data_IF_514455516376
#
_entry.id   IF_514455516376
#
_cell.length_a   1.000
_cell.length_b   1.000
_cell.length_c   1.000
_cell.angle_alpha   90.00
_cell.angle_beta   90.00
_cell.angle_gamma   90.00
#
_symmetry.space_group_name_H-M   'P 1'
#
loop_
_entity.id
_entity.type
_entity.pdbx_description
1 polymer ?
#
# COMPACT_ATOMS: atom_id res chain seq x y z
N UNK A 1 -11.42 1.77 6.91
CA UNK A 1 -11.52 3.20 6.89
C UNK A 1 -13.33 3.82 6.41
N UNK A 2 -13.86 4.62 7.06
CA UNK A 2 -15.56 4.89 6.84
C UNK A 2 -15.89 5.51 5.60
N UNK A 3 -15.74 4.89 4.51
CA UNK A 3 -15.67 5.89 3.42
C UNK A 3 -14.56 6.81 2.54
N UNK A 4 -13.47 5.46 2.75
CA UNK A 4 -12.62 5.59 1.52
C UNK A 4 -11.29 6.72 2.56
N UNK A 5 -10.17 6.75 1.76
CA UNK A 5 -8.99 7.43 2.24
C UNK A 5 -9.08 8.82 2.73
N UNK A 6 -9.33 9.33 4.25
CA UNK A 6 -9.23 10.60 4.39
C UNK A 6 -8.78 11.63 3.49
N UNK A 7 -9.03 12.83 3.45
CA UNK A 7 -7.90 13.90 2.97
C UNK A 7 -7.05 14.40 3.97
N UNK A 8 -6.11 14.92 3.23
CA UNK A 8 -4.54 15.24 4.50
C UNK A 8 -4.07 14.18 5.18
N UNK A 9 -3.95 13.17 4.45
CA UNK A 9 -3.54 11.94 5.17
C UNK A 9 -2.56 10.96 4.49
N UNK A 10 -1.09 10.50 5.09
CA UNK A 10 -0.28 9.27 4.39
C UNK A 10 -0.73 8.15 4.59
N UNK A 11 -1.03 7.22 3.74
CA UNK A 11 -1.30 6.19 3.68
C UNK A 11 -0.57 5.11 3.12
N UNK A 12 0.02 3.88 3.92
CA UNK A 12 1.28 2.77 3.64
C UNK A 12 0.71 1.63 3.22
N UNK A 13 1.37 0.95 2.23
CA UNK A 13 1.37 -0.50 1.99
C UNK A 13 2.35 -0.67 2.15
N UNK A 14 2.27 -1.95 3.39
CA UNK A 14 3.80 -2.37 3.85
C UNK A 14 4.21 -4.00 2.88
N UNK A 15 4.63 -4.35 2.05
CA UNK A 15 4.91 -5.56 1.60
C UNK A 15 5.98 -6.14 0.93
N UNK A 16 6.77 -7.34 1.00
CA UNK A 16 8.08 -7.70 0.62
C UNK A 16 7.78 -7.41 -1.04
N UNK A 17 9.18 -7.76 -1.48
CA UNK A 17 9.53 -8.41 -3.04
C UNK A 17 8.60 -9.45 -3.33
N UNK A 18 7.48 -8.92 -4.89
CA UNK A 18 6.89 -9.54 -5.58
C UNK A 18 6.14 -9.90 -4.67
N UNK A 19 5.21 -9.46 -3.75
CA UNK A 19 4.02 -9.34 -3.04
C UNK A 19 3.11 -8.74 -3.50
N UNK A 20 3.26 -7.89 -4.76
CA UNK A 20 2.09 -7.07 -5.37
C UNK A 20 2.22 -5.84 -4.89
N UNK A 21 2.75 -5.20 -4.19
CA UNK A 21 2.74 -3.47 -4.49
C UNK A 21 2.61 -2.73 -5.38
N UNK A 22 3.10 -2.83 -6.59
CA UNK A 22 2.57 -1.69 -7.31
C UNK A 22 1.61 -2.36 -8.22
N UNK A 23 0.85 -3.90 -7.94
CA UNK A 23 -0.19 -4.33 -8.76
C UNK A 23 -1.37 -3.99 -7.67
N UNK A 24 -1.29 -3.86 -6.58
CA UNK A 24 -1.92 -3.14 -4.88
C UNK A 24 -2.37 -1.21 -5.88
N UNK A 25 -1.09 -0.62 -5.76
CA UNK A 25 -1.42 0.56 -6.34
C UNK A 25 -2.29 0.77 -7.91
N UNK A 26 -1.52 0.44 -8.80
CA UNK A 26 -2.16 0.55 -9.74
C UNK A 26 -3.70 0.17 -9.57
N UNK A 27 -4.42 -1.42 -9.00
CA UNK A 27 -5.51 -1.08 -8.70
C UNK A 27 -6.31 -0.40 -8.27
N UNK A 28 -5.78 0.18 -6.96
CA UNK A 28 -6.17 1.29 -6.43
C UNK A 28 -6.56 2.68 -7.29
N UNK A 29 -5.78 2.80 -7.97
CA UNK A 29 -5.78 4.03 -8.93
C UNK A 29 -6.88 3.98 -10.04
N UNK A 30 -7.00 2.49 -10.47
CA UNK A 30 -7.81 2.11 -10.97
C UNK A 30 -9.04 2.69 -10.92
N UNK A 31 -9.32 2.02 -9.57
CA UNK A 31 -10.49 1.90 -8.53
C UNK A 31 -10.96 3.78 -8.46
N UNK A 32 -9.84 4.32 -8.38
CA UNK A 32 -10.20 5.64 -8.20
C UNK A 32 -11.03 6.67 -9.57
N UNK A 33 -10.27 6.20 -10.74
CA UNK A 33 -10.64 6.44 -12.17
C UNK A 33 -11.79 6.14 -12.40
N UNK A 34 -12.27 5.15 -11.45
CA UNK A 34 -13.50 4.46 -12.48
C UNK A 34 -14.77 5.10 -11.18
N UNK A 35 -14.28 5.65 -10.29
CA UNK A 35 -15.07 6.35 -9.26
C UNK A 35 -15.17 7.85 -9.69
N UNK A 36 -14.47 8.16 -10.89
CA UNK A 36 -14.83 9.49 -11.61
C UNK A 36 -13.87 10.48 -10.48
N UNK A 37 -12.75 9.77 -10.23
CA UNK A 37 -11.14 10.97 -9.40
C UNK A 37 -10.55 10.76 -9.83
N UNK A 38 -9.94 11.98 -10.09
CA UNK A 38 -8.05 12.51 -10.67
C UNK A 38 -7.62 11.84 -10.07
N UNK A 39 -6.46 11.17 -10.40
CA UNK A 39 -5.35 10.37 -9.92
C UNK A 39 -3.73 10.76 -10.24
N UNK A 40 -3.12 11.40 -9.88
CA UNK A 40 -1.58 11.43 -9.77
C UNK A 40 -0.56 11.06 -9.35
N UNK A 41 -0.36 9.82 -10.48
CA UNK A 41 0.80 8.73 -9.72
C UNK A 41 2.04 9.08 -10.61
N UNK A 42 2.79 9.15 -9.37
CA UNK A 42 4.21 9.34 -9.23
C UNK A 42 5.21 7.92 -9.11
N UNK A 43 5.72 7.39 -10.29
CA UNK A 43 6.68 6.47 -10.40
C UNK A 43 8.28 6.64 -10.34
N UNK A 44 8.83 6.20 -9.39
CA UNK A 44 10.08 6.16 -8.84
C UNK A 44 10.68 4.79 -9.48
N UNK A 45 10.19 3.51 -9.28
CA UNK A 45 10.98 2.11 -9.44
C UNK A 45 10.50 1.77 -11.26
N UNK A 46 8.97 1.97 -11.66
CA UNK A 46 8.51 1.70 -13.11
C UNK A 46 8.72 3.14 -13.90
N UNK A 47 8.69 2.45 -15.39
CA UNK A 47 8.33 3.72 -16.52
C UNK A 47 6.53 3.85 -16.96
N UNK A 48 7.01 5.03 -16.95
CA UNK A 48 5.25 5.39 -16.76
C UNK A 48 4.77 4.97 -17.75
N UNK A 49 4.75 4.32 -18.89
CA UNK A 49 4.34 3.95 -19.80
C UNK A 49 3.52 2.40 -19.16
N UNK A 50 4.94 1.66 -18.59
CA UNK A 50 4.36 0.48 -17.45
C UNK A 50 3.39 0.25 -16.83
N UNK A 51 2.91 1.55 -15.99
CA UNK A 51 2.62 2.07 -15.03
C UNK A 51 1.01 2.01 -15.83
N UNK A 52 1.03 2.95 -16.97
CA UNK A 52 -0.30 3.23 -17.76
C UNK A 52 -0.62 1.54 -18.22
N UNK A 53 0.26 0.97 -18.53
CA UNK A 53 -0.32 -0.80 -18.94
C UNK A 53 -1.24 -1.32 -18.29
N UNK A 54 -0.90 -0.96 -17.05
CA UNK A 54 -1.28 -1.90 -15.71
C UNK A 54 -2.28 -1.63 -15.43
N UNK A 55 -2.48 -0.13 -15.28
CA UNK A 55 -3.90 0.53 -15.12
C UNK A 55 -4.72 -0.11 -16.28
N UNK A 56 -4.65 0.37 -17.67
CA UNK A 56 -5.20 0.25 -18.34
C UNK A 56 -5.58 -1.27 -18.71
N UNK A 57 -5.13 -2.20 -18.66
CA UNK A 57 -5.37 -3.61 -18.21
C UNK A 57 -6.23 -4.13 -17.73
N UNK A 58 -6.03 -3.32 -16.10
CA UNK A 58 -7.21 -3.27 -14.87
C UNK A 58 -8.52 -3.09 -15.47
N UNK A 59 -8.46 -1.78 -15.89
CA UNK A 59 -9.77 -0.62 -16.35
C UNK A 59 -10.38 -1.69 -17.61
N UNK A 60 -9.98 -1.84 -18.32
CA UNK A 60 -10.34 -3.03 -19.49
C UNK A 60 -10.93 -4.23 -19.36
N UNK A 61 -10.35 -4.82 -18.35
CA UNK A 61 -10.58 -5.98 -17.56
C UNK A 61 -10.35 -7.47 -18.31
N UNK A 62 -8.85 -7.27 -19.21
CA UNK A 62 -8.19 -7.88 -20.16
C UNK A 62 -6.60 -8.03 -19.40
N UNK A 63 -6.09 -9.33 -19.96
CA UNK A 63 -3.99 -9.36 -19.62
C UNK A 63 -3.26 -8.50 -19.76
N UNK A 64 -2.42 -8.44 -19.24
CA UNK A 64 -1.41 -7.43 -19.65
C UNK A 64 -1.03 -7.93 -21.59
N UNK A 65 -0.81 -9.18 -21.64
CA UNK A 65 -0.45 -9.60 -22.74
C UNK A 65 -1.13 -9.64 -23.76
N UNK A 66 -2.24 -9.70 -23.56
CA UNK A 66 -3.90 -9.41 -24.68
C UNK A 66 -3.70 -8.10 -25.03
N UNK A 67 -3.14 -7.06 -23.90
CA UNK A 67 -3.41 -5.86 -24.28
C UNK A 67 -2.44 -5.53 -25.19
N UNK A 68 -0.68 -5.94 -25.25
CA UNK A 68 0.02 -5.44 -26.30
C UNK A 68 -0.39 -6.19 -27.40
N UNK A 69 -1.42 -7.32 -27.64
CA UNK A 69 -1.67 -8.05 -28.86
C UNK A 69 -2.61 -7.21 -29.75
N UNK A 70 -3.65 -6.03 -29.01
CA UNK A 70 -4.86 -5.51 -29.03
C UNK A 70 -4.74 -4.85 -30.33
N UNK A 71 -5.56 -4.53 -31.34
CA UNK A 71 -5.34 -3.88 -31.99
C UNK A 71 -5.74 -2.38 -31.94
N UNK A 72 -4.56 -1.16 -32.40
CA UNK A 72 -5.01 -0.07 -32.19
C UNK A 72 -6.58 0.34 -31.77
N UNK A 73 -7.41 0.38 -33.25
CA UNK A 73 -8.79 0.37 -32.81
C UNK A 73 -9.59 0.24 -31.62
N UNK A 74 -9.44 -1.06 -31.17
CA UNK A 74 -10.14 -1.92 -30.36
C UNK A 74 -9.56 -0.99 -28.91
N UNK A 75 -8.33 -0.72 -28.96
CA UNK A 75 -7.92 -0.50 -27.51
C UNK A 75 -8.55 1.02 -27.44
N UNK A 76 -8.89 1.80 -28.88
CA UNK A 76 -9.15 3.59 -28.47
C UNK A 76 -10.88 3.25 -28.17
N UNK A 77 -11.08 2.44 -28.80
CA UNK A 77 -12.71 2.19 -28.85
C UNK A 77 -13.31 1.60 -26.97
N UNK A 78 -11.76 0.96 -26.57
CA UNK A 78 -12.47 0.49 -25.17
C UNK A 78 -11.86 1.82 -24.04
N UNK A 79 -10.85 2.40 -24.48
CA UNK A 79 -10.56 3.51 -23.81
C UNK A 79 -11.99 4.74 -23.62
N UNK A 80 -12.22 5.37 -25.25
CA UNK A 80 -13.66 5.67 -25.23
C UNK A 80 -15.00 5.45 -24.29
N UNK A 81 -14.56 4.00 -24.49
CA UNK A 81 -16.36 3.51 -23.71
C UNK A 81 -16.05 3.83 -22.22
N UNK A 82 -14.73 3.47 -21.66
CA UNK A 82 -14.29 4.11 -20.12
C UNK A 82 -14.19 5.57 -20.02
N UNK A 83 -13.84 6.33 -20.70
CA UNK A 83 -13.86 7.88 -20.49
C UNK A 83 -15.52 8.38 -20.50
N UNK A 84 -16.59 7.82 -21.46
CA UNK A 84 -17.70 7.70 -21.46
C UNK A 84 -18.08 7.69 -20.20
N UNK A 85 -17.81 6.69 -19.12
CA UNK A 85 -18.55 6.51 -17.89
C UNK A 85 -17.75 6.94 -16.83
N UNK A 86 -16.98 7.80 -16.90
CA UNK A 86 -15.99 8.25 -15.69
C UNK A 86 -15.50 9.84 -16.04
N UNK A 87 -15.33 10.79 -15.06
CA UNK A 87 -14.60 12.07 -15.51
C UNK A 87 -13.67 11.93 -14.71
N UNK A 88 -12.79 10.95 -14.39
CA UNK A 88 -11.61 10.55 -13.66
C UNK A 88 -10.38 10.85 -14.54
N UNK A 89 -9.39 11.72 -14.18
CA UNK A 89 -8.08 12.19 -15.24
C UNK A 89 -7.30 11.13 -14.44
N UNK A 90 -6.57 10.82 -15.18
CA UNK A 90 -5.08 9.90 -14.15
C UNK A 90 -3.67 10.67 -15.30
N UNK A 91 -2.76 11.58 -14.90
CA UNK A 91 -1.46 11.97 -14.99
C UNK A 91 -0.50 10.77 -14.19
N UNK A 92 0.53 10.40 -14.82
CA UNK A 92 1.53 9.53 -14.69
C UNK A 92 2.66 10.30 -14.50
N UNK A 93 3.40 10.34 -13.94
CA UNK A 93 4.74 10.59 -14.33
C UNK A 93 5.68 10.11 -12.96
N UNK A 94 7.30 9.80 -14.45
CA UNK A 94 8.15 9.00 -13.77
C UNK A 94 9.24 10.36 -12.89
N UNK A 95 10.19 9.68 -12.19
CA UNK A 95 11.08 10.60 -12.09
C UNK A 95 12.35 9.34 -11.84
N UNK A 96 13.42 9.94 -11.74
CA UNK A 96 14.73 8.56 -11.72
C UNK A 96 14.75 8.12 -10.33
N UNK A 97 15.12 7.14 -9.98
CA UNK A 97 15.04 6.56 -8.71
C UNK A 97 16.03 7.63 -7.53
N UNK A 98 15.76 7.78 -6.55
CA UNK A 98 16.70 8.63 -5.68
C UNK A 98 16.52 10.28 -5.90
N UNK A 99 15.73 11.01 -7.23
CA UNK A 99 16.07 11.79 -7.72
C UNK A 99 14.76 12.81 -7.27
N UNK A 100 14.01 12.42 -6.70
CA UNK A 100 12.48 13.66 -6.20
C UNK A 100 12.40 12.91 -4.87
N UNK A 101 11.70 14.18 -4.59
CA UNK A 101 11.38 14.88 -3.06
C UNK A 101 10.38 15.50 -3.50
N UNK A 102 9.36 16.04 -1.92
CA UNK A 102 8.19 17.00 -1.64
C UNK A 102 7.98 17.59 -2.63
N UNK A 103 8.72 18.54 -2.72
CA UNK A 103 9.63 19.70 -3.00
C UNK A 103 8.99 19.83 -4.84
N UNK A 104 9.93 18.79 -5.40
CA UNK A 104 9.34 18.34 -6.51
C UNK A 104 8.00 18.21 -7.38
N UNK A 105 7.09 17.25 -6.37
CA UNK A 105 5.70 17.04 -6.20
C UNK A 105 5.27 18.09 -6.28
N UNK A 106 5.28 19.27 -4.91
CA UNK A 106 4.59 20.75 -4.84
C UNK A 106 4.66 20.81 -6.28
N UNK A 107 6.03 21.13 -6.74
CA UNK A 107 5.90 21.95 -8.15
C UNK A 107 5.00 21.42 -9.70
N UNK A 108 5.11 20.17 -9.39
CA UNK A 108 4.53 19.39 -10.27
C UNK A 108 2.71 19.29 -9.91
N UNK A 109 2.54 19.37 -8.82
CA UNK A 109 1.09 19.41 -8.91
C UNK A 109 0.44 21.00 -9.49
N UNK A 110 1.96 22.23 -8.84
CA UNK A 110 1.05 23.20 -9.24
C UNK A 110 0.67 23.56 -10.75
N UNK A 111 2.08 23.32 -11.59
CA UNK A 111 2.34 22.97 -12.69
C UNK A 111 0.84 22.85 -13.48
N UNK A 112 0.65 21.14 -12.93
CA UNK A 112 -0.32 20.61 -13.85
C UNK A 112 -1.77 22.14 -13.16
N UNK A 113 -2.11 22.18 -12.30
CA UNK A 113 -3.51 23.08 -12.12
C UNK A 113 -3.11 24.18 -12.92
N UNK A 114 -2.15 24.72 -13.35
CA UNK A 114 -1.66 25.80 -14.04
C UNK A 114 -2.27 25.48 -15.50
N UNK A 115 -1.28 24.71 -15.46
CA UNK A 115 -1.36 24.71 -17.47
C UNK A 115 -1.96 23.22 -18.17
N UNK A 116 -2.93 22.41 -17.52
CA UNK A 116 -3.84 21.50 -17.13
C UNK A 116 -5.13 21.51 -16.93
N UNK A 117 -5.13 22.28 -15.98
CA UNK A 117 -6.73 22.98 -15.19
C UNK A 117 -6.56 21.31 -13.96
N UNK A 118 -5.86 20.41 -14.16
CA UNK A 118 -5.66 19.01 -13.09
C UNK A 118 -5.60 19.36 -12.07
N UNK A 119 -6.47 19.01 -11.19
CA UNK A 119 -6.81 18.94 -9.12
C UNK A 119 -6.67 17.20 -9.16
N UNK A 120 -5.58 17.20 -8.49
CA UNK A 120 -5.55 15.40 -7.90
C UNK A 120 -6.47 15.55 -6.83
N UNK A 121 -7.67 14.16 -6.61
CA UNK A 121 -8.39 13.83 -5.95
C UNK A 121 -7.57 13.03 -4.82
N UNK A 122 -6.39 11.72 -5.64
CA UNK A 122 -5.43 11.46 -4.61
C UNK A 122 -4.36 11.38 -5.58
N UNK A 123 -2.91 11.47 -4.67
CA UNK A 123 -1.42 11.21 -5.57
C UNK A 123 -1.04 9.76 -4.94
N UNK A 124 -0.64 9.28 -5.85
CA UNK A 124 0.11 7.41 -5.42
C UNK A 124 1.76 8.26 -5.84
N UNK A 125 2.43 7.33 -5.11
CA UNK A 125 4.20 7.54 -4.89
C UNK A 125 4.61 5.81 -5.17
N UNK A 126 5.03 5.83 -6.11
CA UNK A 126 5.77 4.15 -5.78
C UNK A 126 6.77 4.59 -6.12
N UNK A 127 7.68 4.30 -5.02
CA UNK A 127 7.56 3.91 -3.62
C UNK A 127 8.39 4.76 -2.53
N UNK A 128 8.23 5.13 -1.46
CA UNK A 128 8.51 6.13 -0.33
C UNK A 128 9.94 6.03 0.16
N UNK A 129 10.45 4.57 0.09
CA UNK A 129 11.95 4.31 0.44
C UNK A 129 12.89 4.81 -0.71
N UNK A 130 12.15 5.07 -2.24
CA UNK A 130 13.60 5.33 -3.05
C UNK A 130 12.78 7.23 -3.45
N UNK A 131 11.65 7.49 -2.72
CA UNK A 131 12.53 9.16 -2.49
C UNK A 131 13.19 9.91 -2.08
N UNK A 132 13.77 11.10 -2.76
CA UNK A 132 14.91 11.86 -1.80
C UNK A 132 13.96 12.33 -0.98
N UNK A 133 15.05 13.03 0.43
CA UNK A 133 14.60 14.00 1.28
C UNK A 133 15.41 15.83 1.05
N UNK A 134 14.35 16.17 1.47
CA UNK A 134 14.79 17.65 0.47
C UNK A 134 15.08 18.35 1.92
N UNK A 135 15.07 17.43 2.60
CA UNK A 135 16.18 17.86 4.20
C UNK A 135 18.02 17.46 4.54
N UNK A 136 18.01 16.00 3.75
CA UNK A 136 18.97 15.88 4.13
C UNK A 136 19.25 15.11 2.46
N UNK A 137 20.90 14.88 2.45
CA UNK A 137 21.52 14.42 0.98
C UNK A 137 21.72 13.20 1.35
N UNK A 138 21.41 12.36 0.60
CA UNK A 138 21.62 10.49 0.63
C UNK A 138 22.92 10.23 0.77
N UNK A 139 24.06 11.51 0.67
CA UNK A 139 25.59 10.98 0.69
C UNK A 139 25.87 11.44 2.50
N UNK A 140 25.21 12.10 3.14
CA UNK A 140 24.88 12.41 5.17
C UNK A 140 25.39 11.64 5.60
N UNK A 141 26.42 11.67 6.73
CA UNK A 141 26.07 10.84 8.04
C UNK A 141 24.67 10.58 8.48
N UNK A 142 23.51 10.37 8.00
CA UNK A 142 21.93 10.14 8.37
C UNK A 142 21.98 8.44 8.09
N UNK A 143 21.78 8.22 9.53
CA UNK A 143 20.73 6.75 9.47
C UNK A 143 19.47 6.93 8.82
N UNK A 144 19.39 5.65 7.91
CA UNK A 144 18.75 4.98 7.57
C UNK A 144 16.93 5.47 7.61
N UNK A 145 17.22 5.22 8.95
CA UNK A 145 16.13 5.41 10.06
C UNK A 145 15.67 6.95 9.69
N UNK A 146 16.34 8.01 9.74
CA UNK A 146 16.04 9.26 10.02
C UNK A 146 15.84 9.84 8.92
N UNK A 147 16.58 9.25 7.65
CA UNK A 147 16.14 9.32 6.13
C UNK A 147 14.97 9.44 5.98
N UNK A 148 14.17 7.68 6.22
CA UNK A 148 12.58 7.77 5.99
C UNK A 148 11.75 8.20 6.64
N UNK A 149 12.15 8.60 7.99
CA UNK A 149 11.17 8.97 8.55
C UNK A 149 11.05 11.02 8.01
N UNK A 150 12.39 10.94 7.49
CA UNK A 150 11.93 12.69 7.09
C UNK A 150 11.38 12.73 5.42
N UNK A 151 11.34 11.60 5.10
CA UNK A 151 10.18 11.42 3.69
C UNK A 151 8.99 11.32 4.18
N UNK A 152 9.10 10.54 4.72
CA UNK A 152 7.49 10.06 5.41
C UNK A 152 6.62 11.55 5.71
N UNK A 153 7.30 12.63 6.86
CA UNK A 153 6.89 13.52 7.36
C UNK A 153 6.98 14.65 6.29
N UNK A 154 7.86 14.89 5.17
CA UNK A 154 7.61 15.85 4.26
C UNK A 154 6.37 15.39 3.09
N UNK A 155 6.16 14.07 3.02
CA UNK A 155 4.77 13.16 2.23
C UNK A 155 4.18 13.35 2.83
N UNK A 156 3.51 13.47 4.30
CA UNK A 156 2.51 13.73 5.04
C UNK A 156 2.32 15.36 5.39
N UNK A 157 2.87 16.37 4.95
CA UNK A 157 3.26 17.47 5.06
C UNK A 157 2.80 17.92 3.54
N UNK A 158 2.94 17.27 2.73
CA UNK A 158 2.92 17.78 1.31
C UNK A 158 0.93 17.26 1.00
N UNK A 159 0.51 16.05 1.42
CA UNK A 159 -0.61 15.45 1.82
C UNK A 159 -1.34 16.72 2.82
N UNK A 160 -0.94 17.33 3.54
CA UNK A 160 -1.91 18.39 4.58
C UNK A 160 -2.40 19.74 3.51
N UNK A 161 -0.53 20.28 2.69
CA UNK A 161 -0.79 21.15 2.14
C UNK A 161 -1.63 21.19 1.04
N UNK A 162 -1.88 20.39 0.28
CA UNK A 162 -2.56 20.24 -1.28
C UNK A 162 -4.06 19.60 -0.46
N UNK A 163 -4.44 19.24 0.86
CA UNK A 163 -5.62 18.64 1.22
C UNK A 163 -6.19 17.52 0.17
N UNK A 164 -4.99 16.30 -0.15
CA UNK A 164 -5.30 15.50 -1.03
C UNK A 164 -4.24 14.48 -0.09
N UNK A 165 -5.45 12.81 -0.28
CA UNK A 165 -4.68 11.95 0.44
C UNK A 165 -3.61 11.37 -1.09
N UNK A 166 -2.49 10.98 0.44
CA UNK A 166 -1.27 10.16 0.15
C UNK A 166 -1.14 8.75 0.00
N UNK A 167 -1.38 8.06 -1.09
CA UNK A 167 -0.93 6.69 -0.96
C UNK A 167 0.19 6.44 -1.58
N UNK A 168 0.82 5.35 -0.96
CA UNK A 168 2.85 4.91 -0.83
C UNK A 168 2.89 3.61 -0.76
N UNK A 169 4.04 3.15 -0.79
CA UNK A 169 4.40 1.34 -0.31
C UNK A 169 5.55 2.02 0.72
N UNK A 170 5.47 1.07 1.04
CA UNK A 170 7.19 0.83 1.74
C UNK A 170 7.18 -0.87 1.51
N UNK A 171 8.77 -1.60 1.59
CA UNK A 171 9.19 -2.74 1.63
C UNK A 171 9.58 -3.55 3.24
N UNK A 172 9.11 -4.69 3.44
CA UNK A 172 9.57 -5.42 4.70
C UNK A 172 11.07 -5.49 4.79
N UNK A 173 11.00 -5.94 6.23
CA UNK A 173 12.44 -6.36 6.23
C UNK A 173 12.64 -7.62 5.72
N UNK A 174 14.21 -8.25 5.93
CA UNK A 174 14.19 -9.40 5.14
C UNK A 174 13.47 -10.53 5.99
N UNK A 175 13.66 -10.17 7.89
CA UNK A 175 12.88 -11.36 8.51
C UNK A 175 11.42 -11.47 8.39
N UNK A 176 10.87 -10.14 7.89
CA UNK A 176 9.41 -10.21 7.58
C UNK A 176 8.50 -10.58 6.57
N UNK A 177 9.81 -10.80 5.56
CA UNK A 177 9.63 -11.78 4.45
C UNK A 177 9.07 -12.99 4.35
N UNK A 178 9.66 -13.84 5.52
CA UNK A 178 9.36 -14.96 5.68
C UNK A 178 8.47 -15.31 7.14
N UNK A 179 7.87 -14.09 7.52
CA UNK A 179 6.65 -14.28 8.28
C UNK A 179 5.28 -13.76 8.24
N UNK A 180 4.67 -15.44 8.46
CA UNK A 180 3.33 -15.12 8.24
C UNK A 180 2.64 -14.17 8.73
N UNK A 181 2.50 -13.68 10.26
CA UNK A 181 2.18 -12.61 10.73
C UNK A 181 3.37 -11.26 10.87
N UNK A 182 2.91 -10.35 10.18
CA UNK A 182 3.68 -9.28 9.64
C UNK A 182 2.94 -8.17 10.35
N UNK A 183 4.43 -7.58 11.34
CA UNK A 183 3.90 -6.58 12.67
C UNK A 183 4.96 -5.26 12.03
N UNK A 184 4.62 -4.13 12.70
CA UNK A 184 4.81 -2.71 12.46
C UNK A 184 6.45 -2.82 12.42
N UNK A 185 6.83 -3.59 13.47
CA UNK A 185 8.52 -4.00 13.41
C UNK A 185 8.89 -4.44 12.15
N UNK A 186 8.38 -5.20 11.41
CA UNK A 186 8.90 -5.66 10.07
C UNK A 186 8.83 -4.49 8.94
N UNK A 187 8.29 -3.11 9.72
CA UNK A 187 8.76 -1.95 8.41
C UNK A 187 10.13 -1.98 8.42
N UNK A 188 10.95 -2.17 6.72
CA UNK A 188 11.97 -1.84 6.51
C UNK A 188 13.22 -0.46 7.14
N UNK A 189 13.72 -0.67 7.74
CA UNK A 189 14.91 0.56 8.32
C UNK A 189 13.97 1.54 9.41
N UNK A 190 12.74 1.75 9.34
CA UNK A 190 12.45 2.73 10.08
C UNK A 190 10.72 2.56 11.44
N UNK A 191 11.07 2.47 12.33
CA UNK A 191 9.76 2.67 13.58
C UNK A 191 9.40 3.89 13.12
N UNK A 192 10.03 5.30 12.29
CA UNK A 192 9.52 6.30 12.64
C UNK A 192 8.62 6.80 11.04
N UNK A 193 8.31 5.78 10.20
CA UNK A 193 7.04 5.46 9.26
C UNK A 193 6.20 5.27 9.65
N UNK A 194 6.00 3.99 11.08
CA UNK A 194 4.69 3.94 11.38
C UNK A 194 4.16 5.08 11.99
N UNK A 195 5.33 5.59 13.09
CA UNK A 195 4.70 6.93 13.91
C UNK A 195 4.50 7.96 12.89
N UNK A 196 4.58 8.10 11.64
CA UNK A 196 4.32 9.29 10.89
C UNK A 196 3.19 9.14 10.18
N UNK A 197 3.05 8.06 9.43
CA UNK A 197 1.61 7.49 8.57
C UNK A 197 0.47 7.64 9.38
N UNK A 198 -0.62 7.75 8.85
CA UNK A 198 -2.17 7.76 9.28
C UNK A 198 -2.74 6.48 9.23
N UNK A 199 -2.60 5.43 8.22
CA UNK A 199 -2.78 4.29 7.74
C UNK A 199 -1.91 3.60 7.26
N UNK A 200 -2.09 2.35 7.90
CA UNK A 200 -0.85 1.05 7.64
C UNK A 200 -1.37 0.10 8.01
N UNK A 201 -1.17 -0.61 6.29
CA UNK A 201 -1.62 -2.33 6.12
C UNK A 201 -0.59 -2.68 5.91
N UNK A 202 -0.16 -4.17 5.89
CA UNK A 202 0.29 -5.47 5.40
C UNK A 202 -0.84 -6.04 4.19
N UNK A 203 0.21 -6.36 2.98
CA UNK A 203 -0.02 -7.56 1.91
C UNK A 203 0.94 -8.76 2.27
N UNK A 204 0.26 -9.23 2.60
CA UNK A 204 0.92 -11.06 3.20
C UNK A 204 0.47 -11.87 1.86
N UNK A 205 1.43 -12.57 1.55
CA UNK A 205 1.56 -13.74 0.49
C UNK A 205 2.67 -14.90 1.02
N UNK A 206 1.61 -16.26 0.96
CA UNK A 206 2.97 -17.35 1.32
C UNK A 206 2.49 -18.23 0.17
N UNK A 207 3.13 -19.51 0.41
CA UNK A 207 2.70 -20.55 -0.89
C UNK A 207 1.28 -20.90 -1.19
N UNK A 208 0.75 -21.26 0.11
CA UNK A 208 -0.66 -21.38 0.19
C UNK A 208 -2.21 -20.30 -0.61
N UNK A 209 -1.31 -19.19 -0.30
CA UNK A 209 -2.15 -17.83 -0.56
C UNK A 209 -2.09 -18.05 -2.15
N UNK A 210 -0.54 -17.85 -2.46
CA UNK A 210 -0.48 -17.88 -4.53
C UNK A 210 -0.79 -19.25 -4.90
N UNK A 211 -1.06 -20.39 -4.58
CA UNK A 211 -1.67 -21.58 -5.26
C UNK A 211 -3.38 -20.85 -5.12
N UNK A 212 -4.07 -20.15 -4.11
CA UNK A 212 -5.35 -20.14 -4.10
C UNK A 212 -5.44 -18.33 -5.29
N UNK A 213 -4.55 -18.15 -5.86
CA UNK A 213 -4.49 -16.57 -6.02
C UNK A 213 -5.05 -15.76 -4.95
N UNK A 214 -4.26 -15.23 -4.10
CA UNK A 214 -4.98 -14.76 -2.94
C UNK A 214 -4.04 -13.91 -2.19
N UNK A 215 -3.85 -12.55 -1.61
CA UNK A 215 -3.55 -12.24 -1.05
C UNK A 215 -4.33 -11.98 0.38
N UNK A 216 -3.29 -11.92 1.85
CA UNK A 216 -3.59 -11.13 2.88
C UNK A 216 -3.68 -9.78 3.24
N UNK A 217 -4.38 -9.17 3.45
CA UNK A 217 -4.22 -7.85 4.27
C UNK A 217 -4.37 -7.63 5.34
N UNK A 218 -3.54 -7.20 6.21
CA UNK A 218 -3.74 -6.86 7.60
C UNK A 218 -3.54 -5.73 8.21
N UNK A 219 -4.71 -4.61 8.66
CA UNK A 219 -4.42 -3.94 9.17
C UNK A 219 -3.35 -3.30 10.72
N UNK A 220 -2.26 -2.76 10.09
CA UNK A 220 -1.28 -2.55 11.12
C UNK A 220 -1.57 -1.09 11.90
N UNK A 221 -2.12 -0.11 11.49
CA UNK A 221 -2.37 1.27 11.91
C UNK A 221 -3.33 1.70 11.18
N UNK A 222 -4.28 2.61 12.72
CA UNK A 222 -5.33 3.35 11.58
C UNK A 222 -5.90 4.42 13.02
N UNK A 223 -5.38 5.77 12.32
CA UNK A 223 -5.68 6.99 12.86
C UNK A 223 -7.22 7.34 13.22
N UNK A 224 -7.80 7.02 12.25
CA UNK A 224 -9.24 7.69 12.32
C UNK A 224 -10.73 6.33 12.52
N UNK A 225 -10.19 5.28 12.57
CA UNK A 225 -11.12 4.00 13.31
C UNK A 225 -9.97 3.06 14.06
N UNK A 226 -11.58 2.22 14.81
CA UNK A 226 -10.67 1.14 15.47
C UNK A 226 -9.94 0.16 14.76
N UNK A 227 -8.53 -0.27 14.94
CA UNK A 227 -7.85 -0.93 14.44
C UNK A 227 -8.15 -2.44 14.76
N UNK A 228 -9.16 -2.70 15.73
CA UNK A 228 -9.22 -4.05 16.05
C UNK A 228 -10.24 -4.66 14.88
N UNK A 229 -11.15 -3.48 14.25
CA UNK A 229 -12.11 -3.78 13.25
C UNK A 229 -11.51 -4.07 12.27
N UNK A 230 -11.96 -5.52 11.02
CA UNK A 230 -11.31 -5.70 10.44
C UNK A 230 -10.06 -6.16 10.25
N UNK A 231 -9.52 -6.70 11.57
CA UNK A 231 -7.55 -6.56 11.33
C UNK A 231 -6.89 -7.26 10.42
N UNK A 232 -7.66 -8.51 9.77
CA UNK A 232 -6.94 -9.09 8.75
C UNK A 232 -8.22 -9.43 7.57
N UNK A 233 -7.98 -9.73 6.57
CA UNK A 233 -9.07 -10.35 5.18
C UNK A 233 -8.25 -10.69 4.17
N UNK A 234 -8.92 -11.84 3.76
CA UNK A 234 -7.98 -11.65 2.20
C UNK A 234 -8.62 -11.80 0.98
N UNK A 235 -7.85 -10.99 -0.26
CA UNK A 235 -8.44 -10.82 -1.48
C UNK A 235 -8.07 -11.35 -2.13
N UNK A 236 -8.67 -11.89 -3.34
CA UNK A 236 -8.45 -12.36 -4.71
C UNK A 236 -7.46 -11.46 -5.30
N UNK A 237 -6.53 -12.44 -6.17
CA UNK A 237 -5.56 -11.55 -7.09
C UNK A 237 -5.73 -12.24 -8.20
N UNK A 238 -6.02 -10.97 -9.62
CA UNK A 238 -5.58 -11.48 -11.03
C UNK A 238 -4.65 -10.68 -11.56
N UNK A 239 -3.46 -11.42 -11.52
CA UNK A 239 -1.90 -10.73 -11.82
C UNK A 239 -1.97 -10.42 -13.09
N UNK A 240 -2.86 -11.46 -13.90
CA UNK A 240 -2.62 -10.90 -15.41
C UNK A 240 -3.50 -9.96 -15.88
N UNK A 241 -4.60 -9.30 -15.16
CA UNK A 241 -5.12 -8.20 -15.21
C UNK A 241 -5.13 -7.39 -13.94
N UNK A 242 -3.90 -7.40 -13.60
CA UNK A 242 -3.50 -6.22 -12.37
C UNK A 242 -5.02 -6.08 -11.49
N UNK A 243 -5.56 -6.86 -11.06
CA UNK A 243 -6.71 -7.01 -10.65
C UNK A 243 -6.93 -7.79 -8.97
N UNK A 244 -7.68 -7.02 -8.17
CA UNK A 244 -7.65 -7.24 -6.81
C UNK A 244 -9.29 -7.19 -6.62
N UNK A 245 -9.91 -8.79 -6.26
CA UNK A 245 -11.76 -8.65 -5.94
C UNK A 245 -11.48 -9.51 -4.54
N UNK A 246 -12.96 -8.97 -4.56
CA UNK A 246 -13.73 -9.42 -2.79
C UNK A 246 -13.39 -11.21 -3.06
N UNK A 247 -13.56 -11.92 -2.31
CA UNK A 247 -13.60 -13.20 -1.96
C UNK A 247 -14.70 -13.80 -1.59
N UNK A 248 -15.33 -14.92 -1.05
CA UNK A 248 -16.46 -15.39 0.10
C UNK A 248 -16.29 -15.50 1.20
N UNK A 249 -17.85 -15.52 2.00
CA UNK A 249 -17.33 -15.66 3.28
C UNK A 249 -16.33 -16.80 3.68
N UNK A 250 -16.73 -18.26 3.39
CA UNK A 250 -16.16 -19.35 3.36
C UNK A 250 -14.52 -19.07 3.08
N UNK A 251 -13.91 -18.67 2.05
CA UNK A 251 -12.55 -18.44 2.11
C UNK A 251 -11.90 -17.39 3.27
N UNK A 252 -12.68 -16.29 3.62
CA UNK A 252 -12.41 -15.61 4.96
C UNK A 252 -12.37 -16.35 6.48
N UNK A 253 -13.45 -17.35 6.05
CA UNK A 253 -13.45 -18.18 7.34
C UNK A 253 -11.79 -18.87 7.70
N UNK A 254 -11.03 -19.71 6.98
CA UNK A 254 -10.05 -20.39 7.09
C UNK A 254 -8.63 -19.80 7.60
N UNK A 255 -8.58 -18.32 7.70
CA UNK A 255 -7.86 -17.71 8.24
C UNK A 255 -7.80 -17.02 9.62
N UNK A 256 -9.10 -16.68 9.94
CA UNK A 256 -10.03 -16.42 11.23
C UNK A 256 -9.11 -18.25 12.53
N UNK A 257 -9.91 -19.13 11.33
CA UNK A 257 -9.30 -20.19 12.75
C UNK A 257 -7.88 -20.63 13.01
N UNK A 258 -7.34 -20.35 11.93
CA UNK A 258 -5.49 -20.86 12.00
C UNK A 258 -5.02 -19.74 12.98
N UNK A 259 -5.49 -18.40 13.23
CA UNK A 259 -4.90 -17.38 14.94
C UNK A 259 -5.20 -17.87 15.92
N UNK A 260 -6.56 -18.63 16.06
CA UNK A 260 -7.17 -18.84 17.08
C UNK A 260 -6.12 -20.44 17.88
N UNK A 261 -5.35 -20.83 16.92
CA UNK A 261 -4.91 -22.37 17.22
C UNK A 261 -3.58 -21.91 18.07
N UNK A 262 -2.53 -20.82 17.56
CA UNK A 262 -1.83 -20.27 17.87
C UNK A 262 -2.02 -19.75 19.49
N UNK A 263 -2.83 -18.80 19.60
CA UNK A 263 -3.23 -18.02 20.70
C UNK A 263 -3.41 -18.65 21.73
N UNK A 264 -4.13 -19.86 21.64
CA UNK A 264 -4.56 -20.56 22.66
C UNK A 264 -3.49 -21.81 23.36
N UNK A 265 -2.65 -21.71 22.97
CA UNK A 265 -0.90 -22.90 23.56
C UNK A 265 -0.42 -21.78 24.03
N UNK A 266 -0.45 -20.31 24.18
CA UNK A 266 0.02 -19.44 24.73
C UNK A 266 -0.12 -19.06 25.90
N UNK A 267 -1.58 -19.47 26.04
CA UNK A 267 -2.30 -18.90 27.34
C UNK A 267 -2.82 -20.44 28.24
N UNK A 268 -1.94 -21.42 27.75
CA UNK A 268 -2.22 -23.02 28.31
C UNK A 268 -1.46 -22.61 29.67
N UNK A 269 -2.52 -22.15 30.83
CA UNK A 269 -1.75 -21.80 32.46
C UNK A 269 -0.83 -22.73 32.34
N UNK A 270 0.76 -22.37 32.69
CA UNK A 270 1.06 -23.32 34.05
C UNK A 270 0.42 -23.49 35.07
N UNK A 271 -0.02 -24.49 35.27
CA UNK A 271 -0.33 -25.11 36.60
C UNK A 271 0.38 -24.90 37.55
N UNK A 272 -0.06 -23.77 38.27
CA UNK A 272 1.20 -23.42 39.25
C UNK A 272 0.98 -24.34 40.53
N UNK A 273 1.56 -25.49 40.72
CA UNK A 273 1.69 -26.22 41.27
C UNK A 273 1.91 -25.52 43.02
N UNK A 274 0.95 -25.35 43.75
CA UNK A 274 1.29 -25.07 44.69
C UNK A 274 1.94 -25.77 46.17
N UNK A 275 2.17 -26.73 45.32
CA UNK A 275 2.77 -28.06 46.58
C UNK A 275 4.40 -27.60 46.79
N UNK A 276 5.30 -27.09 45.47
CA UNK A 276 6.68 -26.64 45.45
C UNK A 276 7.01 -25.79 46.54
N UNK A 277 6.47 -24.86 47.37
CA UNK A 277 7.08 -23.73 48.37
C UNK A 277 6.21 -24.49 49.27
N UNK A 278 7.51 -25.21 49.73
CA UNK A 278 7.89 -25.69 51.22
C UNK A 278 7.47 -24.76 52.07
N UNK A 279 6.74 -25.50 53.41
CA UNK A 279 6.82 -24.86 55.02
C UNK A 279 8.13 -24.00 55.12
N UNK A 280 8.30 -22.51 55.05
CA UNK A 280 8.59 -21.80 55.93
C UNK A 280 8.65 -20.29 56.00
N UNK A 281 7.27 -19.82 56.88
CA UNK A 281 7.56 -18.83 57.01
C UNK A 281 6.59 -18.70 58.60
N UNK A 282 7.16 -19.16 59.40
CA UNK A 282 6.62 -18.50 60.98
C UNK A 282 7.57 -18.05 61.52
N UNK A 283 6.54 -16.00 61.51
CA UNK A 283 7.45 -15.24 62.74
C UNK A 283 6.10 -14.46 62.54
#
# INVERSE_FOLDING_TARGET
TKGGLPQKTLNIALAGTGVGKSLFMCHMAANCLSQGRSVLYVTLEMAEERIAERIDANLMNISIDDLHELPKQMYDEKMNAIEQKTNGQLIIKEYPTASAHSNHFRGLIKELAIKRSFKPDIIFIDYLNICASSRFKANGNVNSYMYIKAIAEELRGLAVETNVPIMSATQTTRSGFSNSDVGLEDTSESFGLPATADLMFALISNEELDELNQIAVKQLKNRYNDPTTNKRFVVGIDRAKMKLFDVGEDEQKGLADSNQKEDKDLFANPVFDRTEFGEEWKV
#
